data_IF_423808025829
#
_entry.id   IF_423808025829
#
_cell.length_a   1.000
_cell.length_b   1.000
_cell.length_c   1.000
_cell.angle_alpha   90.00
_cell.angle_beta   90.00
_cell.angle_gamma   90.00
#
_symmetry.space_group_name_H-M   'P 1'
#
loop_
_entity.id
_entity.type
_entity.pdbx_description
1 polymer ?
#
# COMPACT_ATOMS: atom_id res chain seq x y z
N UNK A 1 -0.91 3.52 -21.78
CA UNK A 1 -1.43 2.37 -21.07
C UNK A 1 -1.45 1.00 -21.65
N UNK A 2 -1.09 0.22 -22.06
CA UNK A 2 -0.99 -0.91 -23.16
C UNK A 2 -2.19 -1.95 -22.21
N UNK A 3 -3.18 -2.22 -22.86
CA UNK A 3 -3.95 -3.38 -22.25
C UNK A 3 -3.47 -4.76 -21.88
N UNK A 4 -2.26 -4.65 -22.18
CA UNK A 4 -1.38 -5.69 -21.12
C UNK A 4 -0.90 -5.54 -19.73
N UNK A 5 -0.65 -4.28 -19.23
CA UNK A 5 -0.13 -4.26 -18.02
C UNK A 5 -1.36 -3.96 -17.39
N UNK A 6 -2.44 -3.62 -17.69
CA UNK A 6 -4.06 -4.32 -17.03
C UNK A 6 -3.67 -5.51 -16.13
N UNK A 7 -4.00 -6.62 -17.27
CA UNK A 7 -3.69 -8.02 -17.23
C UNK A 7 -2.84 -8.35 -16.23
N UNK A 8 -1.37 -7.92 -16.11
CA UNK A 8 -0.35 -7.60 -15.07
C UNK A 8 -0.42 -7.21 -14.27
N UNK A 9 -1.51 -6.47 -13.84
CA UNK A 9 -1.79 -5.73 -12.33
C UNK A 9 -2.58 -6.39 -12.08
N UNK A 10 -3.87 -7.10 -12.40
CA UNK A 10 -4.91 -8.07 -12.21
C UNK A 10 -5.01 -9.52 -11.73
N UNK A 11 -3.64 -10.09 -12.24
CA UNK A 11 -3.17 -11.48 -12.26
C UNK A 11 -2.55 -10.86 -10.64
N UNK A 12 -1.82 -9.75 -10.46
CA UNK A 12 -0.86 -9.53 -9.24
C UNK A 12 -1.84 -9.20 -8.30
N UNK A 13 -2.65 -8.36 -8.36
CA UNK A 13 -4.16 -8.15 -7.34
C UNK A 13 -4.36 -9.44 -6.62
N UNK A 14 -5.09 -10.57 -7.63
CA UNK A 14 -5.54 -11.75 -7.24
C UNK A 14 -4.54 -13.34 -6.62
N UNK A 15 -3.10 -12.50 -6.71
CA UNK A 15 -2.29 -13.49 -6.31
C UNK A 15 -2.05 -13.30 -4.93
N UNK A 16 -2.67 -11.95 -4.09
CA UNK A 16 -2.37 -11.96 -3.02
C UNK A 16 -3.62 -11.74 -2.52
N UNK A 17 -3.52 -13.29 -1.62
CA UNK A 17 -4.92 -13.68 -1.04
C UNK A 17 -4.93 -13.42 0.10
N UNK A 18 -5.77 -12.36 0.72
CA UNK A 18 -7.05 -12.71 1.05
C UNK A 18 -8.41 -12.53 0.04
N UNK A 19 -8.31 -11.72 -0.69
CA UNK A 19 -9.75 -10.97 -1.28
C UNK A 19 -9.81 -11.43 -2.94
N UNK A 20 -9.25 -12.22 -2.86
CA UNK A 20 -9.57 -13.17 -4.17
C UNK A 20 -11.09 -13.92 -4.10
N UNK A 21 -11.84 -14.06 -3.48
CA UNK A 21 -13.10 -14.25 -3.10
C UNK A 21 -14.00 -13.82 -3.80
N UNK A 22 -14.15 -12.37 -3.16
CA UNK A 22 -14.56 -11.14 -4.34
C UNK A 22 -15.12 -11.60 -6.00
N UNK A 23 -14.38 -11.84 -6.72
CA UNK A 23 -14.23 -11.68 -8.03
C UNK A 23 -14.70 -13.53 -8.56
N UNK A 24 -14.15 -14.26 -7.31
CA UNK A 24 -14.78 -15.31 -7.59
C UNK A 24 -16.03 -15.78 -7.09
N UNK A 25 -16.36 -15.22 -6.37
CA UNK A 25 -17.89 -15.28 -6.06
C UNK A 25 -18.62 -14.63 -6.80
N UNK A 26 -18.76 -13.40 -7.52
CA UNK A 26 -19.22 -13.17 -9.32
C UNK A 26 -19.52 -13.71 -10.23
N UNK A 27 -18.20 -14.69 -10.48
CA UNK A 27 -17.98 -15.26 -11.54
C UNK A 27 -19.39 -16.82 -11.58
N UNK A 28 -19.39 -17.07 -9.97
CA UNK A 28 -20.19 -18.21 -9.56
C UNK A 28 -21.57 -17.94 -9.81
N UNK A 29 -22.16 -16.85 -9.48
CA UNK A 29 -23.03 -16.33 -9.77
C UNK A 29 -23.77 -16.71 -11.17
N UNK A 30 -23.36 -16.66 -11.90
CA UNK A 30 -23.34 -16.38 -13.50
C UNK A 30 -23.65 -17.76 -14.58
N UNK A 31 -22.61 -18.90 -13.74
CA UNK A 31 -22.05 -20.28 -14.66
C UNK A 31 -21.48 -19.59 -15.42
N UNK A 32 -20.50 -18.78 -15.51
CA UNK A 32 -19.54 -18.08 -16.39
C UNK A 32 -18.44 -18.29 -16.04
N UNK A 33 -17.36 -19.17 -17.17
CA UNK A 33 -15.54 -19.39 -17.12
C UNK A 33 -15.21 -17.86 -16.64
N UNK A 34 -14.08 -18.61 -16.17
CA UNK A 34 -12.73 -17.64 -15.84
C UNK A 34 -12.66 -16.41 -16.83
N UNK A 35 -12.76 -17.11 -18.44
CA UNK A 35 -12.47 -17.39 -19.67
C UNK A 35 -13.39 -15.63 -20.57
N UNK A 36 -14.81 -15.46 -19.82
CA UNK A 36 -15.55 -14.80 -19.77
C UNK A 36 -15.84 -13.49 -18.97
N UNK A 37 -14.84 -12.98 -18.21
CA UNK A 37 -14.82 -12.06 -17.04
C UNK A 37 -14.48 -10.37 -17.55
N UNK A 38 -15.55 -9.92 -17.96
CA UNK A 38 -15.31 -8.60 -18.31
C UNK A 38 -14.98 -7.42 -17.19
N UNK A 39 -14.81 -5.90 -18.13
CA UNK A 39 -14.73 -4.90 -17.20
C UNK A 39 -15.49 -4.92 -16.18
N UNK A 40 -16.95 -4.97 -16.52
CA UNK A 40 -17.93 -4.67 -15.90
C UNK A 40 -18.27 -5.47 -14.29
N UNK A 41 -17.77 -6.71 -14.82
CA UNK A 41 -17.86 -7.58 -13.75
C UNK A 41 -16.44 -7.01 -12.08
N UNK A 42 -15.39 -6.77 -12.86
CA UNK A 42 -14.32 -6.01 -11.67
C UNK A 42 -14.83 -5.02 -10.93
N UNK A 43 -15.35 -4.02 -12.10
CA UNK A 43 -16.08 -2.89 -11.51
C UNK A 43 -17.29 -3.20 -10.09
N UNK A 44 -18.61 -4.10 -10.59
CA UNK A 44 -18.80 -4.40 -9.53
C UNK A 44 -18.52 -5.45 -8.56
N UNK A 45 -17.32 -6.19 -8.78
CA UNK A 45 -16.53 -6.62 -7.94
C UNK A 45 -15.66 -5.41 -6.53
N UNK A 46 -15.33 -4.52 -7.48
CA UNK A 46 -14.40 -3.33 -6.80
C UNK A 46 -15.72 -2.63 -5.70
N UNK A 47 -17.02 -2.88 -5.91
CA UNK A 47 -17.82 -1.86 -5.16
C UNK A 47 -18.21 -2.78 -3.78
N UNK A 48 -18.13 -4.25 -3.86
CA UNK A 48 -18.73 -5.34 -2.44
C UNK A 48 -17.22 -5.22 -1.90
N UNK A 49 -16.52 -4.69 -2.46
CA UNK A 49 -14.68 -5.24 -1.65
C UNK A 49 -14.79 -4.02 -0.65
N UNK A 50 -15.59 -3.80 0.27
CA UNK A 50 -15.58 -2.59 1.43
C UNK A 50 -13.75 -4.00 2.33
N UNK A 51 -12.99 -3.20 2.05
CA UNK A 51 -11.50 -3.31 3.42
C UNK A 51 -11.64 -3.73 4.75
N UNK A 52 -12.32 -5.26 4.91
CA UNK A 52 -12.81 -5.38 6.17
C UNK A 52 -11.55 -4.94 7.19
N UNK A 53 -10.94 -4.89 6.63
CA UNK A 53 -9.25 -4.25 7.97
C UNK A 53 -9.42 -2.73 8.35
N UNK A 54 -10.19 -2.01 7.48
CA UNK A 54 -10.78 -0.36 7.57
C UNK A 54 -11.81 -0.36 7.85
N UNK A 55 -12.51 -1.22 8.43
CA UNK A 55 -13.76 -1.28 9.33
C UNK A 55 -13.72 -1.73 10.98
N UNK A 56 -13.05 -2.12 11.60
CA UNK A 56 -12.79 -3.07 12.36
C UNK A 56 -12.19 -2.70 13.96
N UNK A 57 -10.83 -1.42 13.89
CA UNK A 57 -9.92 -1.39 14.55
C UNK A 57 -9.04 -0.39 14.23
N UNK A 58 -8.85 0.79 15.26
CA UNK A 58 -7.87 1.61 15.32
C UNK A 58 -8.26 3.01 14.21
N UNK A 59 -8.81 3.91 14.94
CA UNK A 59 -8.18 5.04 14.72
C UNK A 59 -7.39 5.94 13.29
N UNK A 60 -8.15 5.29 11.73
CA UNK A 60 -7.90 6.00 11.07
C UNK A 60 -8.46 7.32 10.79
N UNK A 61 -7.51 8.08 11.81
CA UNK A 61 -7.39 9.22 11.99
C UNK A 61 -7.05 9.86 10.66
N UNK A 62 -7.82 10.81 9.79
CA UNK A 62 -7.60 11.65 8.90
C UNK A 62 -6.36 12.51 9.39
N UNK A 63 -5.15 12.11 9.30
CA UNK A 63 -4.71 13.16 9.36
C UNK A 63 -4.43 13.77 7.99
N UNK A 64 -3.96 15.33 8.49
CA UNK A 64 -3.53 16.39 7.27
C UNK A 64 -2.90 15.90 6.82
N UNK A 65 -2.65 15.55 5.37
CA UNK A 65 -1.61 15.44 4.30
C UNK A 65 -0.42 17.16 4.46
N UNK A 66 0.55 16.06 4.93
CA UNK A 66 2.23 16.92 5.24
C UNK A 66 2.97 16.47 4.06
N UNK A 67 3.03 17.81 3.61
CA UNK A 67 4.22 16.96 2.19
C UNK A 67 6.05 17.22 2.72
N UNK A 68 7.13 16.59 2.18
CA UNK A 68 8.14 16.78 2.51
C UNK A 68 8.38 18.61 2.35
N UNK A 69 8.35 19.17 1.36
CA UNK A 69 8.60 21.17 1.61
C UNK A 69 7.91 21.16 2.48
N UNK A 70 6.46 20.55 3.87
CA UNK A 70 6.63 21.05 4.84
C UNK A 70 7.46 20.92 6.36
N UNK A 71 8.42 20.12 5.36
CA UNK A 71 9.71 19.71 6.50
C UNK A 71 10.69 20.56 6.02
N UNK A 72 11.46 21.26 7.51
CA UNK A 72 12.75 21.80 7.08
C UNK A 72 13.80 21.02 7.17
N UNK A 73 15.39 20.37 6.95
CA UNK A 73 15.75 19.60 7.07
C UNK A 73 15.67 18.61 6.76
N UNK A 74 16.78 17.65 7.42
CA UNK A 74 15.61 16.39 7.54
C UNK A 74 16.60 15.22 6.17
N UNK A 75 17.31 15.46 5.36
CA UNK A 75 17.32 15.68 3.42
C UNK A 75 17.88 13.88 3.62
N UNK A 76 18.98 13.65 4.65
CA UNK A 76 19.80 12.28 4.77
C UNK A 76 18.56 11.30 5.34
N UNK A 77 17.71 11.62 6.62
CA UNK A 77 16.81 10.60 6.78
C UNK A 77 15.91 10.86 6.12
N UNK A 78 15.24 11.54 5.01
CA UNK A 78 14.23 11.71 4.09
C UNK A 78 14.24 10.37 3.27
N UNK A 79 15.62 10.64 2.46
CA UNK A 79 16.21 9.88 1.46
C UNK A 79 16.52 8.52 1.89
N UNK A 80 17.14 8.40 3.12
CA UNK A 80 16.93 6.67 3.68
C UNK A 80 15.58 6.02 3.80
N UNK A 81 14.75 6.65 4.13
CA UNK A 81 13.25 6.69 3.88
C UNK A 81 12.67 5.76 2.78
N UNK A 82 13.03 7.00 1.86
CA UNK A 82 12.69 6.60 0.68
C UNK A 82 13.47 5.32 0.12
N UNK A 83 14.57 5.08 0.66
CA UNK A 83 15.13 3.93 -0.29
C UNK A 83 14.48 2.43 0.18
N UNK A 84 14.89 2.82 1.90
CA UNK A 84 13.70 1.70 2.38
C UNK A 84 12.76 1.28 2.11
N UNK A 85 11.79 2.14 1.73
CA UNK A 85 10.13 1.85 1.52
C UNK A 85 9.96 1.68 0.04
N UNK A 86 10.54 2.39 -0.99
CA UNK A 86 10.22 2.26 -2.39
C UNK A 86 10.90 2.43 -2.76
N UNK A 87 12.65 1.60 -3.02
CA UNK A 87 13.18 1.35 -3.82
C UNK A 87 12.53 -0.45 -4.02
N UNK A 88 12.74 -0.80 -2.65
CA UNK A 88 12.23 -2.05 -2.60
C UNK A 88 10.93 -2.40 -4.14
N UNK A 89 10.01 -1.40 -4.41
CA UNK A 89 8.70 -1.85 -5.34
C UNK A 89 9.67 -1.16 -6.38
N UNK A 90 10.46 0.06 -6.75
CA UNK A 90 10.36 0.48 -8.21
C UNK A 90 11.55 -0.41 -8.46
N UNK A 91 12.86 -1.47 -7.69
CA UNK A 91 13.39 -1.86 -8.08
C UNK A 91 13.43 -3.63 -7.91
N UNK A 92 12.04 -3.74 -7.68
CA UNK A 92 11.76 -5.70 -7.55
C UNK A 92 12.37 -6.95 -8.34
N UNK A 93 12.77 -6.40 -9.58
CA UNK A 93 13.36 -7.15 -10.34
C UNK A 93 14.97 -7.14 -9.99
N UNK A 94 15.24 -6.11 -9.40
CA UNK A 94 16.90 -6.19 -9.13
C UNK A 94 17.27 -6.89 -7.84
N UNK A 95 16.27 -6.62 -7.06
CA UNK A 95 16.21 -7.67 -5.76
C UNK A 95 15.97 -8.73 -5.93
N UNK A 96 15.03 -9.37 -6.75
CA UNK A 96 14.92 -10.47 -6.90
C UNK A 96 15.83 -11.63 -7.89
N UNK A 97 16.75 -10.52 -8.56
CA UNK A 97 17.54 -11.38 -9.14
C UNK A 97 18.83 -11.49 -7.94
N UNK A 98 18.91 -10.52 -7.00
CA UNK A 98 19.69 -10.66 -5.78
C UNK A 98 19.74 -11.89 -4.68
N UNK A 99 18.50 -12.24 -5.21
CA UNK A 99 18.19 -12.98 -3.55
C UNK A 99 17.93 -12.58 -2.49
N UNK A 100 17.99 -11.12 -2.43
CA UNK A 100 17.81 -10.08 -1.32
C UNK A 100 16.14 -10.02 -0.42
N UNK A 101 15.99 -10.70 0.57
CA UNK A 101 14.67 -10.76 1.63
C UNK A 101 13.83 -9.60 2.00
N UNK A 102 13.12 -8.76 1.76
CA UNK A 102 13.02 -7.90 2.27
C UNK A 102 12.13 -7.49 3.53
N UNK A 103 13.21 -6.97 4.42
CA UNK A 103 12.61 -6.78 5.55
C UNK A 103 12.14 -5.15 5.44
N UNK A 104 10.76 -5.46 6.20
CA UNK A 104 10.09 -4.39 5.75
C UNK A 104 9.67 -3.03 7.08
N UNK A 105 10.57 -2.60 7.52
CA UNK A 105 10.44 -1.59 8.57
C UNK A 105 11.78 -0.95 9.37
N UNK A 106 10.92 0.53 9.14
CA UNK A 106 12.07 1.48 9.64
C UNK A 106 11.56 2.29 11.03
N UNK A 107 12.92 2.29 11.84
CA UNK A 107 12.63 3.13 13.06
C UNK A 107 13.32 4.10 13.11
N UNK A 108 12.28 5.22 13.88
CA UNK A 108 12.54 6.38 13.61
C UNK A 108 13.27 6.84 15.55
N UNK A 109 14.08 7.20 15.61
CA UNK A 109 14.99 7.65 16.77
C UNK A 109 15.49 8.68 17.03
N UNK A 110 15.41 9.09 18.12
CA UNK A 110 16.13 10.36 18.43
C UNK A 110 15.14 11.66 19.86
N UNK A 111 15.86 12.49 19.77
CA UNK A 111 15.53 13.89 20.78
C UNK A 111 13.94 13.64 20.59
N UNK A 112 13.15 13.96 21.52
CA UNK A 112 12.05 14.32 21.17
C UNK A 112 12.01 15.72 21.11
N UNK A 113 10.79 16.06 19.89
CA UNK A 113 10.60 17.36 19.56
C UNK A 113 11.16 17.30 17.84
N UNK A 114 11.86 16.46 17.44
CA UNK A 114 13.18 16.28 16.10
C UNK A 114 11.85 16.32 15.18
N UNK A 115 10.46 16.64 14.93
CA UNK A 115 9.95 16.12 13.94
C UNK A 115 9.59 14.61 13.38
N UNK A 116 9.65 13.40 14.17
CA UNK A 116 10.33 12.30 13.97
C UNK A 116 8.16 11.86 13.71
N UNK A 117 7.69 11.89 14.12
CA UNK A 117 6.12 11.83 13.99
C UNK A 117 6.15 12.62 12.60
N UNK A 118 6.30 13.69 12.60
CA UNK A 118 5.64 14.50 11.31
C UNK A 118 6.50 13.89 10.13
N UNK A 119 7.78 13.48 10.25
CA UNK A 119 8.35 12.80 9.13
C UNK A 119 7.48 11.09 8.55
N UNK A 120 7.52 10.55 9.66
CA UNK A 120 5.93 9.67 9.24
C UNK A 120 5.14 10.08 8.49
N UNK A 121 4.13 10.92 8.83
CA UNK A 121 3.22 11.59 8.50
C UNK A 121 3.31 12.21 6.62
N UNK A 122 4.92 13.11 6.63
CA UNK A 122 4.84 13.23 5.16
C UNK A 122 5.14 12.32 4.25
N UNK A 123 6.05 11.01 4.86
CA UNK A 123 6.26 9.51 4.25
C UNK A 123 4.80 9.72 3.74
N UNK A 124 3.83 9.16 4.48
CA UNK A 124 2.60 8.66 4.15
C UNK A 124 1.99 9.50 2.93
N UNK A 125 2.05 10.69 3.64
CA UNK A 125 1.27 11.28 2.05
C UNK A 125 2.29 11.67 0.92
N UNK A 126 3.61 11.44 0.78
CA UNK A 126 4.24 11.25 -0.38
C UNK A 126 4.31 10.31 -1.37
N UNK A 127 4.08 9.18 -0.36
CA UNK A 127 3.95 7.71 -1.11
C UNK A 127 2.65 7.56 -1.42
N UNK A 128 1.83 8.47 -1.26
CA UNK A 128 0.18 7.83 -1.31
C UNK A 128 0.21 6.65 -0.81
N UNK A 129 0.42 6.21 0.47
CA UNK A 129 0.09 5.38 1.87
C UNK A 129 -1.05 5.67 2.35
N UNK A 130 -1.63 5.14 2.96
CA UNK A 130 -2.73 5.19 4.21
C UNK A 130 -2.04 5.22 5.70
N UNK A 131 -2.32 6.35 6.44
CA UNK A 131 -1.35 6.30 7.56
C UNK A 131 -2.57 5.69 8.84
N UNK A 132 -1.51 4.82 9.80
CA UNK A 132 -2.20 3.84 10.89
C UNK A 132 -1.28 4.18 12.50
N UNK A 133 -1.88 5.18 12.79
CA UNK A 133 -1.09 5.76 13.88
C UNK A 133 -1.54 5.16 14.87
N UNK A 134 -0.70 3.99 15.67
CA UNK A 134 -1.16 3.09 16.84
C UNK A 134 -0.47 4.01 18.02
N UNK A 135 -1.15 4.03 19.01
CA UNK A 135 -0.40 4.07 20.65
C UNK A 135 -0.38 3.28 21.50
N UNK A 136 0.24 2.65 22.54
CA UNK A 136 -0.02 1.73 23.30
C UNK A 136 -0.89 2.48 24.43
N UNK A 137 -1.55 2.55 24.93
CA UNK A 137 -2.03 2.90 25.99
C UNK A 137 -1.12 2.25 27.30
N UNK A 138 -1.10 3.07 28.41
CA UNK A 138 -0.09 2.74 29.61
C UNK A 138 -0.92 1.92 30.39
#
# INVERSE_FOLDING_TARGET
>A
MHPGDLLKSLKYLASIKPHASAAATIANRDGRGMDQLAIKDFEEAMQSIGISALRQSTSVQKVDPIRWSDIGDLETAKRTLEESVIWVYKHADAYARLGISHSMGVLLYGPPGRGKTLLAKAAATEFEANFMAVSIPD
#
